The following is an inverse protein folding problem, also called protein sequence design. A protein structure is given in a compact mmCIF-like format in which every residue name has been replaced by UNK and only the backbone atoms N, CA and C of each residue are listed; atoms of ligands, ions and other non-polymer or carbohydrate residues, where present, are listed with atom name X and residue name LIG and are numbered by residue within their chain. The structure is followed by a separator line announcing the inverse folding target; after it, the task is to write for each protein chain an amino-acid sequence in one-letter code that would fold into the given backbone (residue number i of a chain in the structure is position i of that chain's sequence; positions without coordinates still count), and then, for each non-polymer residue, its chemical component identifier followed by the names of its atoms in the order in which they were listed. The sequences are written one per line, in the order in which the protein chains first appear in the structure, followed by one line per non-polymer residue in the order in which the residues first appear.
data_IF_839114562785
#
_entry.id   IF_839114562785
#
_cell.length_a   1.000
_cell.length_b   1.000
_cell.length_c   1.000
_cell.angle_alpha   90.00
_cell.angle_beta   90.00
_cell.angle_gamma   90.00
#
_symmetry.space_group_name_H-M   'P 1'
#
loop_
_entity.id
_entity.type
_entity.pdbx_description
1 polymer ?
#
# COMPACT_ATOMS: atom_id res chain seq x y z
N UNK A 1 25.56 44.38 -39.76
CA UNK A 1 25.83 45.07 -38.24
C UNK A 1 25.07 45.72 -38.03
N UNK A 2 24.42 46.54 -38.64
CA UNK A 2 23.05 47.27 -38.18
C UNK A 2 21.32 47.25 -38.02
N UNK A 3 21.38 45.20 -38.16
CA UNK A 3 19.98 44.28 -37.85
C UNK A 3 20.53 43.75 -36.94
N UNK A 4 21.40 43.46 -36.20
CA UNK A 4 22.01 43.07 -35.11
C UNK A 4 21.71 43.44 -33.60
N UNK A 5 21.69 45.05 -33.89
CA UNK A 5 21.86 45.88 -32.88
C UNK A 5 20.44 46.68 -32.77
N UNK A 6 19.40 46.18 -33.50
CA UNK A 6 18.32 46.20 -33.48
C UNK A 6 17.86 45.59 -32.96
N UNK A 7 17.63 44.28 -32.71
CA UNK A 7 17.25 43.09 -32.08
C UNK A 7 17.47 43.27 -30.95
N UNK A 8 18.67 43.48 -30.00
CA UNK A 8 19.44 43.64 -28.84
C UNK A 8 18.55 44.40 -28.07
N UNK A 9 17.74 45.79 -28.77
CA UNK A 9 17.14 46.44 -27.75
C UNK A 9 15.62 46.23 -27.84
N UNK A 10 14.99 45.19 -28.51
CA UNK A 10 13.95 45.15 -28.54
C UNK A 10 13.75 44.16 -26.82
N UNK A 11 14.49 43.21 -26.80
CA UNK A 11 14.56 42.41 -25.69
C UNK A 11 14.86 43.15 -24.40
N UNK A 12 15.42 44.67 -24.14
CA UNK A 12 15.68 44.99 -22.75
C UNK A 12 14.44 45.75 -22.41
N UNK A 13 13.13 46.12 -22.96
CA UNK A 13 11.85 46.81 -22.93
C UNK A 13 10.97 46.35 -22.34
N UNK A 14 11.16 44.60 -22.91
CA UNK A 14 9.75 43.85 -21.69
C UNK A 14 9.84 43.71 -21.01
N UNK A 15 11.38 44.22 -19.56
CA UNK A 15 11.24 43.95 -18.45
C UNK A 15 10.57 44.93 -17.21
N UNK A 16 10.33 46.20 -18.38
CA UNK A 16 9.86 47.29 -17.50
C UNK A 16 7.77 46.72 -16.86
N UNK A 17 7.44 46.22 -17.52
CA UNK A 17 6.08 45.97 -17.00
C UNK A 17 5.48 45.43 -15.47
N UNK A 18 6.77 45.17 -14.44
CA UNK A 18 6.16 44.24 -13.58
C UNK A 18 4.68 44.96 -13.31
N UNK A 19 3.43 44.52 -13.16
CA UNK A 19 2.65 44.38 -12.60
C UNK A 19 2.57 44.38 -11.05
N UNK A 20 2.37 45.48 -10.02
CA UNK A 20 2.30 44.97 -8.97
C UNK A 20 1.70 43.82 -8.88
N UNK A 21 2.23 42.40 -7.72
CA UNK A 21 1.27 41.52 -7.75
C UNK A 21 -0.17 41.73 -6.50
N UNK A 22 -1.33 41.68 -7.44
CA UNK A 22 -2.24 42.16 -6.57
C UNK A 22 -2.06 40.92 -4.94
N UNK A 23 -1.90 41.85 -4.20
CA UNK A 23 -2.29 41.37 -2.75
C UNK A 23 -3.29 40.23 -3.01
N UNK A 24 -2.78 38.84 -2.63
CA UNK A 24 -4.01 37.67 -3.07
C UNK A 24 -4.78 37.79 -1.49
N UNK A 25 -6.14 38.11 -1.39
CA UNK A 25 -6.88 37.29 -0.09
C UNK A 25 -5.89 36.81 0.75
N UNK A 26 -5.39 36.35 2.13
CA UNK A 26 -5.01 35.21 2.49
C UNK A 26 -5.88 34.37 2.35
N UNK A 27 -5.75 33.19 2.09
CA UNK A 27 -7.15 31.94 2.25
C UNK A 27 -6.81 31.67 3.69
N UNK A 28 -7.94 31.45 4.14
CA UNK A 28 -8.04 30.61 5.54
C UNK A 28 -7.15 29.54 5.45
N UNK A 29 -6.33 29.32 6.24
CA UNK A 29 -5.54 27.75 6.39
C UNK A 29 -7.09 26.52 6.03
N UNK A 30 -6.56 25.64 4.97
CA UNK A 30 -7.50 24.83 4.67
C UNK A 30 -8.02 24.46 5.87
N UNK A 31 -9.35 23.74 5.91
CA UNK A 31 -9.88 23.65 7.06
C UNK A 31 -9.25 22.08 7.17
N UNK A 32 -8.63 21.96 8.54
CA UNK A 32 -8.44 20.21 8.85
C UNK A 32 -9.79 19.51 8.49
N UNK A 33 -9.35 18.69 7.34
CA UNK A 33 -9.82 17.61 7.04
C UNK A 33 -9.72 16.39 7.86
N UNK A 34 -10.40 16.40 9.05
CA UNK A 34 -10.43 15.48 9.99
C UNK A 34 -10.13 14.27 9.90
N UNK A 35 -9.12 13.46 10.46
CA UNK A 35 -8.72 12.01 10.11
C UNK A 35 -10.19 11.19 10.19
N UNK A 36 -10.53 10.52 8.39
CA UNK A 36 -11.38 9.86 8.46
C UNK A 36 -10.49 8.39 8.47
N UNK A 37 -11.32 7.99 9.71
CA UNK A 37 -10.36 6.53 9.47
C UNK A 37 -10.75 5.92 8.22
N UNK A 38 -12.09 5.46 7.26
CA UNK A 38 -12.60 5.33 6.62
C UNK A 38 -11.88 5.88 4.92
N UNK A 39 -12.08 6.75 5.01
CA UNK A 39 -10.90 6.95 3.80
C UNK A 39 -9.31 6.68 3.32
N UNK A 40 -9.07 5.86 4.72
CA UNK A 40 -7.81 4.99 4.45
C UNK A 40 -7.47 4.29 3.97
N UNK A 41 -8.90 3.22 4.83
CA UNK A 41 -9.48 2.19 4.06
C UNK A 41 -9.77 2.11 2.12
N UNK A 42 -10.59 3.03 1.67
CA UNK A 42 -10.83 2.88 0.41
C UNK A 42 -9.49 2.13 -0.70
N UNK A 43 -8.71 2.86 -1.00
CA UNK A 43 -7.45 2.30 -1.30
C UNK A 43 -6.99 0.86 -0.96
N UNK A 44 -7.12 0.32 0.24
CA UNK A 44 -6.58 -1.05 0.97
C UNK A 44 -7.67 -1.93 0.57
N UNK A 45 -9.01 -2.04 0.70
CA UNK A 45 -10.27 -2.57 0.04
C UNK A 45 -9.97 -2.90 -1.44
N UNK A 46 -9.65 -1.85 -2.63
CA UNK A 46 -9.85 -1.87 -3.66
C UNK A 46 -8.68 -3.09 -3.88
N UNK A 47 -7.36 -2.50 -3.55
CA UNK A 47 -6.15 -3.64 -3.75
C UNK A 47 -6.66 -4.60 -3.06
N UNK A 48 -7.04 -4.85 -2.01
CA UNK A 48 -7.33 -6.41 -2.00
C UNK A 48 -8.21 -7.15 -2.81
N UNK A 49 -9.22 -6.29 -3.15
CA UNK A 49 -10.63 -7.23 -3.86
C UNK A 49 -10.22 -7.18 -5.69
N UNK A 50 -9.39 -6.38 -6.08
CA UNK A 50 -9.50 -5.66 -7.82
C UNK A 50 -7.84 -6.14 -7.72
N UNK A 51 -6.55 -6.16 -7.14
CA UNK A 51 -5.14 -6.43 -7.79
C UNK A 51 -4.61 -7.64 -8.16
N UNK A 52 -3.99 -7.89 -8.84
CA UNK A 52 -3.19 -9.14 -9.11
C UNK A 52 -2.24 -9.39 -8.46
N UNK A 53 -1.95 -8.58 -7.67
CA UNK A 53 -0.63 -8.35 -7.10
C UNK A 53 -0.73 -9.15 -5.46
N UNK A 54 -2.18 -8.94 -4.83
CA UNK A 54 -3.04 -9.54 -3.55
C UNK A 54 -3.12 -10.95 -3.66
N UNK A 55 -3.75 -10.93 -4.94
CA UNK A 55 -4.24 -12.48 -5.41
C UNK A 55 -2.80 -13.63 -5.78
N UNK A 56 -1.74 -12.61 -6.20
CA UNK A 56 -0.69 -13.93 -6.41
C UNK A 56 0.54 -13.58 -5.24
N UNK A 57 0.07 -12.69 -4.47
CA UNK A 57 0.62 -13.23 -3.06
C UNK A 57 -0.37 -13.89 -2.27
N UNK A 58 -1.21 -14.08 -1.58
CA UNK A 58 -2.09 -14.92 -1.50
C UNK A 58 -1.76 -16.16 -1.71
N UNK A 59 -1.46 -16.69 -3.29
CA UNK A 59 -0.64 -17.90 -3.83
C UNK A 59 0.60 -17.95 -3.59
N UNK A 60 1.41 -16.96 -3.30
CA UNK A 60 2.54 -17.29 -2.80
C UNK A 60 2.73 -17.57 -1.46
N UNK A 61 2.05 -17.55 -0.56
CA UNK A 61 2.07 -17.69 1.02
C UNK A 61 1.99 -19.20 0.93
N UNK A 62 0.55 -19.72 0.47
CA UNK A 62 0.36 -20.97 0.27
C UNK A 62 0.52 -22.28 -0.26
N UNK A 63 1.84 -21.65 -1.54
CA UNK A 63 2.66 -21.95 -2.15
C UNK A 63 3.65 -22.09 -1.27
N UNK A 64 4.70 -21.16 -0.32
CA UNK A 64 5.52 -21.54 0.37
C UNK A 64 4.89 -22.26 1.60
N UNK A 65 3.97 -22.09 2.14
CA UNK A 65 3.79 -23.05 2.98
C UNK A 65 3.67 -24.83 2.86
N UNK A 66 2.76 -24.85 1.98
CA UNK A 66 3.22 -26.03 1.02
C UNK A 66 4.57 -26.38 1.39
N UNK A 67 5.59 -25.65 0.58
CA UNK A 67 7.09 -26.66 0.85
C UNK A 67 7.58 -25.90 2.02
N UNK A 68 7.53 -25.57 3.26
CA UNK A 68 7.66 -25.69 4.72
C UNK A 68 6.97 -26.86 5.50
N UNK A 69 5.35 -27.25 5.01
CA UNK A 69 5.00 -28.88 5.36
C UNK A 69 5.63 -29.83 4.81
N UNK A 70 6.13 -29.50 3.65
CA UNK A 70 6.62 -30.75 2.90
C UNK A 70 8.23 -31.45 3.54
N UNK A 71 8.88 -29.91 3.94
CA UNK A 71 9.94 -30.16 4.84
C UNK A 71 9.88 -30.83 6.59
N UNK A 72 8.76 -30.04 6.93
CA UNK A 72 8.28 -30.72 8.07
C UNK A 72 7.89 -32.29 8.04
N UNK A 73 6.94 -31.91 7.37
CA UNK A 73 6.63 -33.88 7.23
C UNK A 73 7.85 -34.73 6.77
N UNK A 74 8.89 -34.44 6.41
CA UNK A 74 10.29 -35.48 6.16
C UNK A 74 11.10 -35.45 7.25
N UNK A 75 10.75 -34.61 8.56
CA UNK A 75 12.25 -34.06 9.65
C UNK A 75 11.01 -34.59 10.85
N UNK A 76 11.14 -35.79 11.12
CA UNK A 76 10.37 -36.30 12.34
C UNK A 76 10.81 -35.31 13.73
N UNK A 77 12.14 -34.68 13.93
CA UNK A 77 12.41 -33.90 15.23
C UNK A 77 11.81 -32.50 14.68
N UNK A 78 10.99 -32.10 13.80
CA UNK A 78 10.34 -30.63 13.37
C UNK A 78 9.33 -30.31 14.56
N UNK A 79 9.51 -29.21 14.96
CA UNK A 79 9.16 -27.90 15.77
C UNK A 79 8.32 -27.15 15.17
N UNK A 80 7.15 -26.75 15.00
CA UNK A 80 6.74 -26.10 14.26
C UNK A 80 6.08 -24.40 14.79
N UNK A 81 5.89 -24.63 16.72
CA UNK A 81 5.61 -23.81 17.24
C UNK A 81 6.97 -23.02 17.94
N UNK A 82 7.05 -22.01 18.30
CA UNK A 82 8.58 -21.36 19.65
C UNK A 82 8.34 -21.81 20.87
N UNK A 83 6.98 -21.94 21.22
CA UNK A 83 7.14 -22.62 22.65
C UNK A 83 7.20 -24.07 22.86
N UNK A 84 7.41 -25.06 21.81
CA UNK A 84 6.85 -26.07 21.90
C UNK A 84 8.69 -26.26 21.59
N UNK A 85 9.68 -27.01 22.75
CA UNK A 85 10.86 -27.38 22.99
C UNK A 85 11.52 -28.82 22.42
N UNK A 86 10.74 -29.48 22.01
CA UNK A 86 10.51 -31.02 21.12
C UNK A 86 10.01 -31.12 20.36
N UNK A 87 9.79 -32.01 19.33
CA UNK A 87 8.69 -32.82 18.37
C UNK A 87 8.09 -33.91 19.42
N UNK A 88 6.86 -34.22 19.59
CA UNK A 88 6.23 -35.22 20.05
C UNK A 88 5.74 -36.54 19.10
N UNK A 89 6.23 -37.40 18.85
CA UNK A 89 5.95 -38.33 17.94
C UNK A 89 4.95 -39.25 17.63
N UNK A 90 4.08 -39.35 18.80
CA UNK A 90 2.85 -39.65 18.99
C UNK A 90 1.80 -38.98 18.28
N UNK A 91 1.82 -37.65 18.31
CA UNK A 91 1.32 -36.29 18.14
C UNK A 91 1.27 -36.62 16.46
N UNK A 92 -0.02 -36.72 15.62
CA UNK A 92 -0.18 -36.20 14.21
C UNK A 92 0.39 -34.96 14.15
N UNK A 93 1.18 -34.22 12.66
CA UNK A 93 1.30 -33.15 12.40
C UNK A 93 0.26 -32.35 12.10
N UNK A 94 -0.18 -31.34 12.51
CA UNK A 94 -0.94 -30.53 12.05
C UNK A 94 -0.57 -28.92 11.81
N UNK A 95 -1.46 -28.28 11.12
CA UNK A 95 -2.04 -27.39 10.36
C UNK A 95 -2.61 -25.76 11.03
N UNK A 96 -2.05 -24.70 11.95
CA UNK A 96 -3.14 -23.60 12.33
C UNK A 96 -2.92 -22.45 11.50
N UNK A 97 -4.01 -21.99 11.15
CA UNK A 97 -4.67 -20.71 9.94
C UNK A 97 -5.57 -20.08 10.94
N UNK A 98 -5.32 -18.96 11.09
CA UNK A 98 -6.36 -17.69 10.89
C UNK A 98 -7.46 -18.12 9.51
N UNK A 99 -8.66 -17.77 9.95
CA UNK A 99 -9.95 -17.31 9.04
C UNK A 99 -9.93 -16.40 8.34
N UNK A 100 -10.07 -15.24 9.28
CA UNK A 100 -10.68 -14.18 8.61
C UNK A 100 -9.46 -13.27 7.93
N UNK A 101 -9.64 -12.65 6.44
CA UNK A 101 -8.17 -12.67 5.62
C UNK A 101 -7.21 -13.80 5.05
N UNK A 102 -7.34 -15.03 5.80
CA UNK A 102 -6.62 -15.69 5.40
C UNK A 102 -7.38 -16.89 4.85
N UNK A 103 -7.79 -17.51 5.60
CA UNK A 103 -8.63 -18.74 4.71
C UNK A 103 -10.17 -18.46 4.17
N UNK A 104 -10.59 -17.78 4.80
CA UNK A 104 -11.87 -16.26 4.07
C UNK A 104 -11.66 -15.30 3.87
N UNK A 105 -12.42 -14.85 2.80
CA UNK A 105 -12.30 -13.43 2.48
C UNK A 105 -14.04 -12.57 2.88
N UNK A 106 -13.73 -11.98 3.84
CA UNK A 106 -14.32 -10.93 4.62
C UNK A 106 -14.62 -9.85 3.69
N UNK A 107 -13.82 -8.82 2.98
CA UNK A 107 -13.30 -7.88 2.34
C UNK A 107 -14.74 -6.76 1.89
N UNK A 108 -15.86 -7.80 1.87
CA UNK A 108 -17.44 -7.27 0.97
C UNK A 108 -17.47 -6.50 2.16
N UNK A 109 -17.28 -6.97 4.01
CA UNK A 109 -17.85 -6.36 4.91
C UNK A 109 -17.01 -5.11 5.27
N UNK A 110 -15.72 -5.53 5.31
CA UNK A 110 -14.60 -4.19 5.48
C UNK A 110 -15.69 -3.26 4.30
N UNK A 111 -15.82 -3.09 3.04
CA UNK A 111 -15.65 -2.02 2.14
C UNK A 111 -17.34 -1.64 2.22
N UNK A 112 -18.49 -2.54 3.08
CA UNK A 112 -19.50 -1.67 3.77
C UNK A 112 -19.48 -0.91 4.77
N UNK A 113 -18.34 -1.06 5.89
CA UNK A 113 -18.10 -0.58 6.44
C UNK A 113 -17.36 0.98 6.27
N UNK A 114 -17.20 1.56 5.16
CA UNK A 114 -16.21 2.24 4.25
C UNK A 114 -17.41 3.29 4.07
N UNK A 115 -17.85 2.46 3.25
CA UNK A 115 -19.42 3.81 2.40
C UNK A 115 -20.55 4.07 3.48
#
# INVERSE_FOLDING_TARGET
MRIALTLILVSVLACAHATAPRPTPAQPPPAQEGCNPGQALVNASLWVQSSAEYRANALQAYAAARRALDAALADPSWVGATEETASEPSQPPAVILDLDETAIDNTAYEARMIA
#
